data_IF_385446615336
#
_entry.id   IF_385446615336
#
_cell.length_a   1.000
_cell.length_b   1.000
_cell.length_c   1.000
_cell.angle_alpha   90.00
_cell.angle_beta   90.00
_cell.angle_gamma   90.00
#
_symmetry.space_group_name_H-M   'P 1'
#
loop_
_entity.id
_entity.type
_entity.pdbx_description
1 polymer ?
#
# COMPACT_ATOMS: atom_id res chain seq x y z
N UNK A 1 -8.27 -19.58 -13.84
CA UNK A 1 -7.96 -18.80 -13.74
C UNK A 1 -7.02 -18.23 -12.19
N UNK A 2 -6.31 -18.59 -12.29
CA UNK A 2 -5.55 -17.55 -10.41
C UNK A 2 -5.66 -16.48 -10.34
N UNK A 3 -6.08 -15.95 -9.02
CA UNK A 3 -6.14 -14.40 -8.91
C UNK A 3 -4.58 -13.70 -9.51
N UNK A 4 -3.33 -14.65 -9.19
CA UNK A 4 -2.40 -13.91 -9.64
C UNK A 4 -2.00 -13.31 -10.74
N UNK A 5 -3.04 -14.20 -12.05
CA UNK A 5 -3.35 -14.12 -13.52
C UNK A 5 -3.74 -12.55 -13.29
N UNK A 6 -4.49 -12.33 -12.64
CA UNK A 6 -5.55 -11.09 -12.91
C UNK A 6 -4.10 -9.56 -13.09
N UNK A 7 -3.31 -9.53 -11.86
CA UNK A 7 -2.52 -8.65 -11.43
C UNK A 7 -1.09 -8.81 -12.37
N UNK A 8 -1.22 -9.82 -12.66
CA UNK A 8 0.25 -9.95 -14.02
C UNK A 8 -0.48 -9.62 -15.13
N UNK A 9 -1.60 -9.22 -15.44
CA UNK A 9 -2.11 -9.20 -17.09
C UNK A 9 -2.97 -7.50 -17.12
N UNK A 10 -2.89 -7.15 -16.00
CA UNK A 10 -3.84 -5.70 -15.43
C UNK A 10 -2.92 -4.60 -14.54
N UNK A 11 -1.44 -5.16 -14.35
CA UNK A 11 -0.59 -4.71 -13.59
C UNK A 11 -0.48 -2.48 -13.64
N UNK A 12 -1.11 -2.23 -15.08
CA UNK A 12 -0.67 -1.35 -14.98
C UNK A 12 -2.29 -0.14 -14.96
N UNK A 13 -3.55 -1.18 -15.53
CA UNK A 13 -4.80 -0.72 -15.28
C UNK A 13 -4.76 -0.33 -13.05
N UNK A 14 -4.31 -1.53 -12.66
CA UNK A 14 -4.29 -1.57 -11.06
C UNK A 14 -3.66 -0.46 -10.79
N UNK A 15 -2.63 -0.16 -10.94
CA UNK A 15 -1.64 1.10 -10.79
C UNK A 15 -2.55 2.42 -11.11
N UNK A 16 -2.78 2.69 -12.02
CA UNK A 16 -3.62 3.44 -12.14
C UNK A 16 -4.69 4.10 -11.33
N UNK A 17 -5.57 3.10 -11.38
CA UNK A 17 -6.79 2.77 -10.37
C UNK A 17 -6.55 2.90 -9.14
N UNK A 18 -4.80 2.56 -8.31
CA UNK A 18 -5.14 2.72 -7.01
C UNK A 18 -3.97 3.63 -6.09
N UNK A 19 -3.09 4.26 -7.02
CA UNK A 19 -2.16 4.84 -6.83
C UNK A 19 -2.23 5.93 -6.22
N UNK A 20 -3.56 6.69 -6.15
CA UNK A 20 -3.80 7.82 -5.53
C UNK A 20 -4.89 8.00 -4.81
N UNK A 21 -5.60 6.48 -4.63
CA UNK A 21 -6.75 6.50 -3.52
C UNK A 21 -6.34 6.40 -2.42
N UNK A 22 -7.27 7.49 -1.72
CA UNK A 22 -7.30 8.05 -0.42
C UNK A 22 -7.06 6.99 0.60
N UNK A 23 -5.96 6.99 1.40
CA UNK A 23 -6.05 5.80 2.29
C UNK A 23 -5.87 6.21 3.83
N UNK A 24 -5.88 7.95 4.12
CA UNK A 24 -5.76 8.51 5.34
C UNK A 24 -6.29 8.00 6.39
N UNK A 25 -7.67 7.57 6.17
CA UNK A 25 -8.58 7.27 7.21
C UNK A 25 -8.31 5.98 7.79
N UNK A 26 -7.56 4.78 6.75
CA UNK A 26 -7.21 3.42 7.60
C UNK A 26 -5.87 3.66 8.08
N UNK A 27 -4.80 4.64 7.96
CA UNK A 27 -3.20 4.30 8.21
C UNK A 27 -3.80 4.89 9.80
N UNK A 28 -3.97 5.89 9.72
CA UNK A 28 -4.49 6.52 10.99
C UNK A 28 -4.68 5.32 12.88
N UNK A 29 -5.44 4.57 12.13
CA UNK A 29 -5.85 3.57 13.33
C UNK A 29 -4.46 2.68 13.27
N UNK A 30 -4.05 2.42 11.82
CA UNK A 30 -3.14 1.55 11.73
C UNK A 30 -1.64 1.79 12.47
N UNK A 31 -1.46 3.34 11.99
CA UNK A 31 -0.50 3.88 13.32
C UNK A 31 -0.53 4.28 14.25
N UNK A 32 -1.52 4.72 14.75
CA UNK A 32 -1.73 4.73 15.91
C UNK A 32 -1.23 3.68 16.88
N UNK A 33 -1.20 2.14 16.86
CA UNK A 33 -1.02 1.09 16.96
C UNK A 33 0.77 0.81 16.69
N UNK A 34 1.50 1.41 15.75
CA UNK A 34 3.06 1.28 15.73
C UNK A 34 3.69 1.94 16.32
N UNK A 35 4.53 1.69 16.89
CA UNK A 35 5.61 1.92 17.71
C UNK A 35 6.37 3.48 16.53
N UNK A 36 6.88 4.76 17.13
CA UNK A 36 7.53 5.49 16.24
C UNK A 36 8.64 4.87 15.81
N UNK A 37 8.65 5.16 14.78
CA UNK A 37 10.16 4.46 13.98
C UNK A 37 10.09 3.14 13.75
N UNK A 38 9.21 2.28 14.13
CA UNK A 38 9.34 0.86 13.96
C UNK A 38 9.52 0.58 12.05
N UNK A 39 10.16 -0.50 11.56
CA UNK A 39 9.89 -1.51 10.48
C UNK A 39 8.83 -1.59 10.08
N UNK A 40 7.75 -1.24 8.74
CA UNK A 40 7.13 -2.02 7.90
C UNK A 40 7.44 -2.58 6.98
N UNK A 41 7.27 -3.80 6.86
CA UNK A 41 6.83 -4.85 5.93
C UNK A 41 5.61 -4.90 4.84
N UNK A 42 5.73 -4.56 3.79
CA UNK A 42 4.57 -4.30 2.98
C UNK A 42 4.26 -5.33 2.09
N UNK A 43 4.06 -6.14 2.28
CA UNK A 43 3.42 -7.91 1.35
C UNK A 43 2.46 -7.98 0.10
N UNK A 44 2.65 -7.67 -0.74
CA UNK A 44 1.68 -7.36 -2.31
C UNK A 44 1.53 -6.45 -2.53
N UNK A 45 2.66 -5.11 -2.07
CA UNK A 45 2.59 -4.22 -2.15
C UNK A 45 1.61 -3.55 -3.70
N UNK A 46 1.66 -4.09 -4.71
CA UNK A 46 0.98 -3.44 -5.76
C UNK A 46 1.35 -2.66 -6.35
N UNK A 47 0.69 -1.34 -6.22
CA UNK A 47 0.87 0.14 -6.97
C UNK A 47 2.19 0.90 -5.97
N UNK A 48 2.50 0.22 -4.74
CA UNK A 48 3.57 0.71 -3.42
C UNK A 48 2.54 1.99 -3.57
N UNK A 49 1.96 2.33 -3.06
CA UNK A 49 0.93 3.37 -2.47
C UNK A 49 0.87 3.50 -0.98
N UNK A 50 0.72 2.64 0.09
CA UNK A 50 0.69 2.19 1.10
C UNK A 50 2.45 2.36 1.68
N UNK A 51 3.55 1.31 0.86
CA UNK A 51 4.70 1.63 1.31
C UNK A 51 5.42 3.09 0.87
N UNK A 52 4.91 3.79 -0.03
CA UNK A 52 5.34 5.27 -0.29
C UNK A 52 4.62 6.46 1.12
N UNK A 53 3.43 6.29 1.43
CA UNK A 53 2.34 6.84 2.29
C UNK A 53 3.51 6.47 3.71
N UNK A 54 3.93 4.98 4.20
CA UNK A 54 3.86 4.69 5.54
C UNK A 54 5.53 5.19 5.48
N UNK A 55 6.95 5.29 3.90
CA UNK A 55 8.13 5.91 4.15
C UNK A 55 8.01 7.33 4.18
N UNK A 56 7.31 7.94 3.77
CA UNK A 56 6.71 9.73 3.85
C UNK A 56 6.40 9.92 5.38
N UNK A 57 5.74 9.02 5.77
CA UNK A 57 5.26 9.23 7.72
C UNK A 57 6.08 8.73 8.43
N UNK A 58 7.87 8.04 8.32
CA UNK A 58 9.03 8.28 8.99
C UNK A 58 8.78 6.53 9.55
N UNK A 59 8.13 5.68 8.84
CA UNK A 59 8.18 4.29 9.03
C UNK A 59 8.80 3.63 7.85
#
# INVERSE_FOLDING_TARGET
MKTIDYYNQYADQFLQATLYVDMESLYQPFLAEVPDSARILDLGCGSGRDTLAFKNKGY
#
